data_IF_124857610142
#
_entry.id   IF_124857610142
#
_cell.length_a   1.000
_cell.length_b   1.000
_cell.length_c   1.000
_cell.angle_alpha   90.00
_cell.angle_beta   90.00
_cell.angle_gamma   90.00
#
_symmetry.space_group_name_H-M   'P 1'
#
loop_
_entity.id
_entity.type
_entity.pdbx_description
1 polymer ?
#
# COMPACT_ATOMS: atom_id res chain seq x y z
N UNK A 1 7.51 29.33 14.43
CA UNK A 1 6.51 29.88 13.44
C UNK A 1 6.15 29.66 11.89
N UNK A 2 6.58 28.39 10.85
CA UNK A 2 6.86 27.70 9.70
C UNK A 2 5.99 26.67 9.93
N UNK A 3 4.38 26.82 9.35
CA UNK A 3 3.31 26.16 9.01
C UNK A 3 3.27 25.70 7.77
N UNK A 4 3.45 24.41 7.51
CA UNK A 4 3.05 23.51 6.52
C UNK A 4 3.27 22.15 6.69
N UNK A 5 2.71 21.47 6.42
CA UNK A 5 2.62 19.76 7.64
C UNK A 5 3.62 19.19 6.68
N UNK A 6 5.14 18.85 7.57
CA UNK A 6 6.10 18.04 7.48
C UNK A 6 6.35 16.54 8.08
N UNK A 7 5.92 16.09 7.47
CA UNK A 7 6.50 14.58 7.93
C UNK A 7 6.23 13.04 6.98
N UNK A 8 7.20 14.00 5.83
CA UNK A 8 7.69 12.45 5.17
C UNK A 8 9.24 12.18 5.48
N UNK A 9 9.01 11.11 6.19
CA UNK A 9 10.73 10.64 6.58
C UNK A 9 10.90 10.32 5.65
N UNK A 10 11.98 10.50 4.53
CA UNK A 10 12.93 9.46 3.88
C UNK A 10 13.77 9.60 4.56
N UNK A 11 14.37 7.84 5.36
CA UNK A 11 15.97 7.67 5.47
C UNK A 11 16.49 6.88 4.69
N UNK A 12 17.30 7.82 3.92
CA UNK A 12 18.28 7.76 2.75
C UNK A 12 19.61 6.93 3.66
N UNK A 13 20.14 5.85 3.85
CA UNK A 13 21.78 5.23 4.47
C UNK A 13 22.36 4.88 3.48
N UNK A 14 23.12 5.78 2.86
CA UNK A 14 24.27 5.07 2.58
C UNK A 14 25.25 4.15 3.41
N UNK A 15 25.45 3.52 2.59
CA UNK A 15 26.96 2.31 3.18
C UNK A 15 27.07 1.50 1.81
N UNK A 16 28.37 2.30 1.49
CA UNK A 16 29.94 1.25 0.97
C UNK A 16 29.76 -0.02 0.51
N UNK A 17 30.66 -0.01 -0.66
CA UNK A 17 30.66 -0.60 -2.06
C UNK A 17 31.87 -1.77 -1.16
N UNK A 18 31.31 -2.89 -1.80
CA UNK A 18 31.93 -4.09 -1.89
C UNK A 18 32.03 -4.95 -3.21
N UNK A 19 33.43 -5.03 -4.21
CA UNK A 19 33.39 -5.64 -5.16
C UNK A 19 32.55 -6.61 -5.48
N UNK A 20 32.28 -7.53 -6.80
CA UNK A 20 32.43 -8.78 -7.38
C UNK A 20 31.83 -10.03 -6.67
N UNK A 21 30.27 -9.90 -7.54
CA UNK A 21 29.91 -11.57 -8.17
C UNK A 21 28.90 -11.34 -9.05
N UNK A 22 29.21 -11.56 -10.38
CA UNK A 22 27.42 -11.56 -11.08
C UNK A 22 26.52 -13.06 -11.31
N UNK A 23 26.09 -12.66 -10.07
CA UNK A 23 24.49 -13.10 -10.51
C UNK A 23 23.18 -12.69 -9.53
N UNK A 24 23.50 -11.34 -9.36
CA UNK A 24 22.26 -10.47 -8.66
C UNK A 24 20.91 -11.17 -8.83
N UNK A 25 20.55 -12.19 -8.14
CA UNK A 25 19.21 -12.84 -7.87
C UNK A 25 18.83 -11.20 -7.49
N UNK A 26 17.64 -10.75 -8.20
CA UNK A 26 17.28 -9.31 -7.58
C UNK A 26 16.42 -9.45 -6.46
N UNK A 27 17.52 -9.14 -5.29
CA UNK A 27 16.48 -10.41 -3.49
C UNK A 27 15.53 -8.84 -3.23
N UNK A 28 14.46 -9.07 -2.61
CA UNK A 28 13.55 -8.22 -2.56
C UNK A 28 13.93 -7.80 -1.05
N UNK A 29 14.27 -6.33 -1.15
CA UNK A 29 14.32 -5.11 0.18
C UNK A 29 13.22 -5.37 0.90
N UNK A 30 13.27 -5.31 1.93
CA UNK A 30 11.74 -5.15 3.18
C UNK A 30 11.32 -3.61 2.60
N UNK A 31 12.33 -2.52 2.23
CA UNK A 31 11.97 -1.20 2.07
C UNK A 31 11.07 -1.37 0.42
N UNK A 32 11.83 -1.93 -0.18
CA UNK A 32 10.59 -2.43 -1.34
C UNK A 32 8.46 -2.86 -1.52
N UNK A 33 8.88 -3.32 -0.28
CA UNK A 33 7.50 -3.42 0.02
C UNK A 33 6.48 -2.29 0.81
N UNK A 34 5.41 -2.12 0.46
CA UNK A 34 4.64 -0.62 1.01
C UNK A 34 3.03 -1.01 1.43
N UNK A 35 3.14 -0.91 3.07
CA UNK A 35 2.18 -0.89 3.55
C UNK A 35 1.08 0.06 3.59
N UNK A 36 -0.04 -0.11 2.79
CA UNK A 36 -0.40 1.16 2.31
C UNK A 36 -2.18 1.39 2.67
N UNK A 37 -2.83 2.83 3.87
CA UNK A 37 -3.77 2.76 4.50
C UNK A 37 -4.62 4.07 3.25
N UNK A 38 -5.73 4.37 3.05
CA UNK A 38 -6.28 5.17 2.23
C UNK A 38 -7.22 5.49 3.26
N UNK A 39 -7.31 7.34 3.91
CA UNK A 39 -8.28 7.70 4.29
C UNK A 39 -8.82 8.87 3.72
N UNK A 40 -10.39 9.28 4.55
CA UNK A 40 -10.98 10.61 3.69
C UNK A 40 -11.41 11.37 4.83
N UNK A 41 -10.30 12.54 4.81
CA UNK A 41 -10.44 13.56 6.00
C UNK A 41 -9.81 13.28 7.57
N UNK A 42 -10.37 14.18 8.35
CA UNK A 42 -10.01 13.85 9.52
C UNK A 42 -10.47 12.69 10.34
N UNK A 43 -10.32 11.51 9.47
CA UNK A 43 -10.67 10.26 10.34
C UNK A 43 -9.86 9.06 11.15
N UNK A 44 -8.15 9.82 10.33
CA UNK A 44 -6.83 8.85 11.20
C UNK A 44 -6.86 9.16 12.85
N UNK A 45 -7.20 10.04 13.24
CA UNK A 45 -7.59 9.99 15.11
C UNK A 45 -8.51 8.69 15.93
N UNK A 46 -9.34 8.28 14.69
CA UNK A 46 -10.31 7.23 15.02
C UNK A 46 -9.72 5.99 14.85
N UNK A 47 -8.81 5.84 14.15
CA UNK A 47 -8.07 4.87 14.06
C UNK A 47 -6.84 4.72 14.60
N UNK A 48 -6.37 5.31 15.07
CA UNK A 48 -4.92 5.73 15.58
C UNK A 48 -4.27 4.89 16.30
N UNK A 49 -4.75 3.99 17.19
CA UNK A 49 -4.44 2.69 17.72
C UNK A 49 -3.96 1.81 16.58
N UNK A 50 -4.80 1.66 15.37
CA UNK A 50 -4.69 0.65 14.65
C UNK A 50 -3.59 1.12 13.81
N UNK A 51 -3.67 2.12 13.28
CA UNK A 51 -2.67 2.87 12.68
C UNK A 51 -0.90 2.92 12.82
N UNK A 52 -1.02 3.28 14.55
CA UNK A 52 0.23 3.13 14.92
C UNK A 52 0.66 1.73 14.93
N UNK A 53 0.28 0.49 15.29
CA UNK A 53 -0.04 -0.68 15.48
C UNK A 53 1.05 -1.16 14.17
N UNK A 54 0.83 -0.54 13.04
CA UNK A 54 1.03 -0.89 11.91
C UNK A 54 2.50 0.28 11.26
N UNK A 55 2.13 1.07 11.55
CA UNK A 55 3.45 1.82 11.81
C UNK A 55 4.80 1.26 12.43
N UNK A 56 4.61 1.00 13.85
CA UNK A 56 5.43 0.25 14.56
C UNK A 56 5.80 -1.24 13.89
N UNK A 57 5.13 -1.58 13.08
CA UNK A 57 5.72 -3.05 12.65
C UNK A 57 6.28 -2.68 11.04
N UNK A 58 5.98 -1.72 10.70
CA UNK A 58 6.87 -1.53 9.58
C UNK A 58 7.77 -1.01 9.78
N UNK A 59 8.08 0.25 10.75
CA UNK A 59 9.04 0.56 10.75
C UNK A 59 10.36 -0.91 11.85
N UNK A 60 9.97 -1.64 12.38
CA UNK A 60 10.87 -2.94 12.84
C UNK A 60 11.10 -3.66 11.70
N UNK A 61 10.72 -3.56 10.71
CA UNK A 61 10.99 -4.68 9.35
C UNK A 61 11.74 -4.00 8.06
N UNK A 62 11.13 -2.80 8.60
CA UNK A 62 11.93 -1.92 7.43
C UNK A 62 10.64 -1.98 6.33
N UNK A 63 9.86 -1.81 6.31
CA UNK A 63 8.79 -1.58 5.05
C UNK A 63 8.31 0.00 5.14
N UNK A 64 8.22 0.56 3.67
CA UNK A 64 7.75 1.20 3.84
C UNK A 64 6.32 1.49 4.05
N UNK A 65 5.74 2.24 5.12
CA UNK A 65 3.93 2.40 5.38
C UNK A 65 3.93 3.80 4.76
N UNK A 66 2.54 4.42 4.08
CA UNK A 66 1.94 5.69 3.82
C UNK A 66 0.32 5.28 4.05
N UNK A 67 0.37 6.31 4.30
CA UNK A 67 -1.66 6.84 4.73
C UNK A 67 -1.58 7.66 3.64
N UNK A 68 -2.74 7.55 2.86
CA UNK A 68 -3.03 8.38 1.83
C UNK A 68 -4.08 8.70 2.15
N UNK A 69 -4.07 10.24 2.27
CA UNK A 69 -5.45 10.92 2.99
C UNK A 69 -5.53 11.57 1.53
N UNK A 70 -6.99 11.33 0.95
CA UNK A 70 -7.56 12.13 0.14
C UNK A 70 -8.46 13.34 0.07
N UNK A 71 -7.68 14.32 1.34
CA UNK A 71 -8.09 15.55 0.87
C UNK A 71 -6.51 16.47 1.32
N UNK A 72 -6.07 15.67 1.19
CA UNK A 72 -4.32 16.31 1.41
C UNK A 72 -3.38 15.60 0.29
N UNK A 73 -3.53 14.50 -0.14
CA UNK A 73 -3.00 14.46 -1.11
C UNK A 73 -3.18 14.37 -2.84
N UNK A 74 -3.43 15.77 -3.61
CA UNK A 74 -3.94 16.45 -4.98
C UNK A 74 -2.81 15.12 -5.84
N UNK A 75 -1.67 15.17 -5.49
CA UNK A 75 -1.47 14.26 -6.31
C UNK A 75 -1.32 12.76 -6.64
N UNK A 76 -2.07 12.35 -5.86
CA UNK A 76 -2.69 10.75 -6.10
C UNK A 76 -4.17 11.11 -6.41
N UNK A 77 -4.84 11.56 -6.02
CA UNK A 77 -6.64 11.50 -6.57
C UNK A 77 -6.74 13.01 -7.96
N UNK A 78 -6.02 13.24 -8.14
CA UNK A 78 -6.23 14.05 -9.66
C UNK A 78 -7.31 13.92 -10.64
N UNK A 79 -7.58 12.42 -11.13
CA UNK A 79 -7.95 11.47 -11.54
C UNK A 79 -9.15 10.85 -11.69
N UNK A 80 -9.12 10.64 -10.07
CA UNK A 80 -9.83 9.34 -9.25
C UNK A 80 -11.18 10.21 -9.02
N UNK A 81 -12.27 10.47 -9.86
CA UNK A 81 -13.89 11.26 -10.27
C UNK A 81 -14.64 9.86 -9.41
N UNK A 82 -14.49 8.80 -8.75
CA UNK A 82 -15.02 7.70 -8.65
C UNK A 82 -16.17 8.52 -7.12
N UNK A 83 -17.63 8.48 -7.32
CA UNK A 83 -18.40 8.81 -5.75
C UNK A 83 -17.66 8.25 -4.58
N UNK A 84 -17.94 6.84 -4.63
CA UNK A 84 -18.09 6.34 -3.73
C UNK A 84 -16.19 6.04 -3.50
N UNK A 85 -16.09 6.16 -2.14
CA UNK A 85 -14.81 6.06 -1.11
C UNK A 85 -13.91 4.80 -1.68
N UNK A 86 -15.13 3.46 -1.53
CA UNK A 86 -14.60 2.65 -1.58
C UNK A 86 -14.00 1.86 -2.64
N UNK A 87 -14.86 3.16 -3.66
CA UNK A 87 -14.24 2.62 -5.13
C UNK A 87 -13.06 3.74 -5.51
N UNK A 88 -12.95 4.49 -5.23
CA UNK A 88 -12.10 6.02 -4.96
C UNK A 88 -10.95 5.60 -4.71
N UNK A 89 -10.32 4.63 -4.08
CA UNK A 89 -9.80 4.19 -2.88
C UNK A 89 -8.57 3.20 -4.21
N UNK A 90 -9.27 2.54 -5.08
CA UNK A 90 -8.38 1.68 -5.84
C UNK A 90 -7.74 2.67 -7.39
N UNK A 91 -8.12 3.70 -7.49
CA UNK A 91 -7.78 4.74 -7.99
C UNK A 91 -6.42 5.43 -7.44
N UNK A 92 -6.63 5.69 -6.49
CA UNK A 92 -5.62 6.49 -5.65
C UNK A 92 -4.48 5.67 -5.26
N UNK A 93 -4.64 4.54 -4.94
CA UNK A 93 -3.44 3.40 -5.20
C UNK A 93 -2.93 3.08 -6.16
N UNK A 94 -2.90 2.91 -7.45
CA UNK A 94 -3.06 2.73 -8.65
C UNK A 94 -2.18 3.78 -9.13
N UNK A 95 -2.16 5.37 -8.54
CA UNK A 95 -1.41 6.66 -8.97
C UNK A 95 -0.42 6.40 -7.46
N UNK A 96 -0.14 6.43 -6.94
CA UNK A 96 0.68 5.41 -5.80
C UNK A 96 1.74 4.93 -6.68
N UNK A 97 1.24 3.23 -6.75
CA UNK A 97 2.01 2.70 -7.25
C UNK A 97 2.88 2.86 -8.38
N UNK A 98 1.51 3.97 -9.35
CA UNK A 98 2.76 4.23 -10.40
C UNK A 98 3.92 5.31 -10.26
N UNK A 99 3.68 6.48 -9.20
CA UNK A 99 4.29 7.14 -8.96
C UNK A 99 5.53 6.43 -8.59
N UNK A 100 5.82 5.28 -7.48
CA UNK A 100 7.07 4.66 -7.01
C UNK A 100 6.87 3.62 -7.49
N UNK A 101 6.63 3.43 -8.92
CA UNK A 101 7.05 1.83 -9.57
C UNK A 101 7.96 1.44 -9.51
N UNK A 102 9.67 2.06 -9.79
CA UNK A 102 10.77 1.26 -9.34
C UNK A 102 11.58 1.51 -8.29
N UNK A 103 10.61 2.19 -7.33
CA UNK A 103 11.01 1.85 -4.98
C UNK A 103 10.57 0.69 -4.81
N UNK A 104 9.35 0.42 -5.17
CA UNK A 104 7.77 -0.19 -4.83
C UNK A 104 7.77 -1.22 -5.56
N UNK A 105 7.93 -2.33 -5.13
CA UNK A 105 7.69 -3.96 -6.08
C UNK A 105 6.32 -4.42 -5.41
N UNK A 106 6.37 -4.91 -4.14
CA UNK A 106 4.99 -5.29 -3.46
C UNK A 106 4.05 -3.81 -2.86
N UNK A 107 2.76 -3.86 -2.69
CA UNK A 107 1.75 -3.31 -1.94
C UNK A 107 0.78 -3.88 -1.10
N UNK A 108 0.64 -3.65 0.08
CA UNK A 108 -0.63 -4.16 0.64
C UNK A 108 -1.35 -3.40 0.99
N UNK A 109 -2.63 -3.41 0.63
CA UNK A 109 -3.47 -2.38 0.97
C UNK A 109 -4.17 -2.76 2.07
N UNK A 110 -4.44 -1.88 2.76
CA UNK A 110 -5.22 -2.37 4.47
C UNK A 110 -6.35 -1.30 4.28
N UNK A 111 -7.37 -1.71 5.09
CA UNK A 111 -8.12 -0.93 5.59
C UNK A 111 -7.57 -0.25 7.16
N UNK A 112 -7.78 0.84 7.61
CA UNK A 112 -7.64 2.06 8.69
C UNK A 112 -7.96 1.19 10.25
N UNK A 113 -8.68 0.31 10.01
CA UNK A 113 -8.85 -0.35 11.17
C UNK A 113 -8.14 -1.70 11.30
N UNK A 114 -7.47 -2.08 10.41
CA UNK A 114 -6.61 -3.20 10.74
C UNK A 114 -5.49 -3.06 11.57
N UNK A 115 -4.74 -3.68 12.45
CA UNK A 115 -4.07 -3.93 13.97
C UNK A 115 -3.35 -4.87 13.33
N UNK A 116 -1.76 -5.31 13.62
CA UNK A 116 -0.89 -6.14 13.82
C UNK A 116 -0.90 -7.01 14.91
N UNK A 117 -1.11 -8.22 15.23
CA UNK A 117 -1.28 -8.70 16.00
C UNK A 117 -0.32 -9.86 16.36
N UNK A 118 0.27 -10.09 15.38
CA UNK A 118 1.77 -10.68 15.49
C UNK A 118 2.95 -9.94 14.86
N UNK A 119 3.96 -9.40 15.38
CA UNK A 119 4.81 -8.89 14.74
C UNK A 119 5.88 -9.57 14.49
N UNK A 120 6.48 -10.86 14.76
CA UNK A 120 7.04 -11.69 14.32
C UNK A 120 6.99 -11.95 13.04
N UNK A 121 6.09 -12.33 12.86
CA UNK A 121 5.89 -12.83 11.34
C UNK A 121 5.56 -12.13 10.25
N UNK A 122 6.86 -11.91 8.74
CA UNK A 122 7.03 -11.37 8.46
C UNK A 122 6.33 -11.45 6.99
N UNK A 123 5.90 -10.31 6.47
CA UNK A 123 5.18 -10.11 5.44
C UNK A 123 5.70 -10.70 4.06
N UNK A 124 6.63 -10.86 3.71
CA UNK A 124 7.65 -11.24 2.86
C UNK A 124 6.63 -13.25 2.72
N UNK A 125 6.67 -13.82 3.55
CA UNK A 125 6.12 -15.27 3.89
C UNK A 125 4.82 -15.56 3.01
N UNK A 126 4.30 -13.89 2.84
CA UNK A 126 2.68 -14.23 2.49
C UNK A 126 2.62 -13.59 0.81
N UNK A 127 3.62 -13.22 0.69
CA UNK A 127 3.76 -12.29 -0.77
C UNK A 127 3.54 -13.60 -1.70
N UNK A 128 3.11 -13.51 -3.33
CA UNK A 128 2.56 -14.22 -4.65
C UNK A 128 4.25 -14.94 -4.28
N UNK A 129 4.01 -16.44 -4.62
CA UNK A 129 4.70 -17.04 -4.75
C UNK A 129 5.57 -17.67 -6.41
N UNK A 130 4.45 -17.21 -7.28
CA UNK A 130 4.88 -17.71 -8.64
C UNK A 130 4.16 -16.76 -9.15
N UNK A 131 3.81 -16.86 -10.34
CA UNK A 131 2.53 -16.01 -11.16
C UNK A 131 1.83 -14.65 -11.06
N UNK A 132 1.28 -15.00 -9.87
CA UNK A 132 0.19 -14.16 -8.88
C UNK A 132 0.88 -12.51 -9.17
N UNK A 133 -0.07 -11.94 -9.65
CA UNK A 133 -0.33 -10.16 -9.58
C UNK A 133 -0.82 -9.94 -8.78
N UNK A 134 -2.06 -10.44 -7.83
CA UNK A 134 -2.99 -9.58 -7.00
C UNK A 134 -3.22 -11.37 -6.35
N UNK A 135 -2.95 -10.66 -5.14
CA UNK A 135 -4.16 -11.91 -3.86
C UNK A 135 -4.85 -11.34 -3.33
N UNK A 136 -6.23 -11.86 -3.22
CA UNK A 136 -7.46 -11.32 -2.55
C UNK A 136 -7.46 -12.22 -1.43
N UNK A 137 -8.67 -12.04 0.00
CA UNK A 137 -8.68 -12.90 0.58
C UNK A 137 -9.93 -13.14 0.79
N UNK A 138 -10.48 -13.87 1.24
CA UNK A 138 -12.12 -14.55 1.36
C UNK A 138 -12.56 -14.22 2.58
N UNK A 139 -13.95 -13.71 2.66
CA UNK A 139 -14.15 -12.89 4.01
C UNK A 139 -15.12 -14.55 4.92
N UNK A 140 -14.21 -15.16 6.10
CA UNK A 140 -15.30 -16.15 6.44
C UNK A 140 -16.64 -16.26 7.25
N UNK A 141 -16.82 -14.88 6.59
CA UNK A 141 -18.56 -14.40 7.75
C UNK A 141 -19.43 -14.40 6.44
N UNK A 142 -19.07 -14.27 5.67
CA UNK A 142 -20.27 -13.83 4.66
C UNK A 142 -19.74 -14.65 2.74
N UNK A 143 -18.51 -15.09 2.43
CA UNK A 143 -18.03 -15.38 1.35
C UNK A 143 -17.82 -14.56 0.40
N UNK A 144 -17.37 -13.93 0.99
CA UNK A 144 -17.33 -12.27 0.14
C UNK A 144 -15.35 -11.87 -0.30
N UNK A 145 -15.42 -12.16 -1.40
CA UNK A 145 -13.88 -11.95 -1.33
C UNK A 145 -14.04 -9.90 -1.43
N UNK A 146 -13.06 -9.93 -0.26
CA UNK A 146 -12.77 -8.81 0.45
C UNK A 146 -11.68 -7.71 -0.59
N UNK A 147 -12.72 -6.87 -0.75
CA UNK A 147 -12.21 -5.90 -1.83
C UNK A 147 -11.79 -4.40 -0.29
N UNK A 148 -11.36 -4.40 0.80
CA UNK A 148 -10.53 -3.48 1.53
C UNK A 148 -9.42 -4.31 2.06
N UNK A 149 -8.83 -5.12 1.81
CA UNK A 149 -7.56 -5.77 2.04
C UNK A 149 -6.91 -6.79 1.13
N UNK A 150 -5.86 -6.44 0.22
CA UNK A 150 -5.10 -7.83 -0.78
C UNK A 150 -3.64 -7.05 -0.70
N UNK A 151 -3.15 -7.60 -1.31
CA UNK A 151 -1.61 -7.81 -2.22
C UNK A 151 -1.82 -7.34 -3.41
N UNK A 152 -0.38 -6.25 -4.06
CA UNK A 152 -0.23 -6.43 -5.35
C UNK A 152 1.18 -6.72 -5.45
N UNK A 153 1.29 -7.95 -6.55
CA UNK A 153 2.70 -7.16 -7.44
C UNK A 153 2.63 -5.41 -7.59
N UNK A 154 3.23 -4.33 -7.89
CA UNK A 154 3.52 -3.26 -9.16
C UNK A 154 3.94 -3.00 -9.89
N UNK A 155 2.58 -4.33 -10.77
CA UNK A 155 3.17 -3.98 -12.35
C UNK A 155 2.21 -3.45 -12.99
N UNK A 156 2.67 -2.71 -14.15
CA UNK A 156 1.64 -2.13 -15.43
C UNK A 156 0.02 -3.04 -15.30
N UNK A 157 0.07 -4.46 -15.37
CA UNK A 157 -1.23 -5.17 -15.20
C UNK A 157 -2.24 -4.45 -14.34
N UNK A 158 -1.33 -4.93 -12.66
CA UNK A 158 -2.22 -4.97 -11.27
C UNK A 158 -2.31 -2.95 -11.17
N UNK A 159 -1.96 -2.21 -12.35
CA UNK A 159 -1.87 -0.49 -11.70
C UNK A 159 -3.12 -0.49 -13.06
N UNK A 160 -3.27 -1.12 -13.76
CA UNK A 160 -4.68 -0.97 -14.84
C UNK A 160 -5.73 -1.34 -14.31
N UNK A 161 -5.46 -2.90 -13.87
CA UNK A 161 -6.13 -3.74 -12.79
C UNK A 161 -7.23 -2.58 -11.68
N UNK A 162 -6.36 -2.15 -10.68
CA UNK A 162 -7.10 -0.96 -9.70
C UNK A 162 -7.89 -0.30 -10.39
N UNK A 163 -7.56 0.69 -11.72
CA UNK A 163 -8.37 1.55 -12.54
C UNK A 163 -9.52 0.75 -12.77
N UNK A 164 -9.40 0.00 -13.18
CA UNK A 164 -10.77 -1.04 -13.95
C UNK A 164 -11.59 -1.32 -12.78
N UNK A 165 -10.75 -1.41 -11.50
CA UNK A 165 -11.88 -1.73 -10.74
C UNK A 165 -12.65 -0.86 -10.05
N UNK A 166 -11.75 0.50 -9.50
CA UNK A 166 -12.24 1.77 -9.14
C UNK A 166 -13.66 2.36 -9.95
N UNK A 167 -13.49 2.12 -11.53
CA UNK A 167 -14.59 2.54 -12.34
C UNK A 167 -15.86 1.22 -12.57
N UNK A 168 -15.32 0.24 -11.24
CA UNK A 168 -16.67 -1.00 -11.88
C UNK A 168 -17.35 -0.12 -10.50
N UNK A 169 -17.55 0.73 -10.07
CA UNK A 169 -18.43 1.83 -9.81
C UNK A 169 -19.78 1.54 -10.70
N UNK A 170 -19.56 2.14 -11.66
CA UNK A 170 -20.30 2.85 -12.91
C UNK A 170 -20.96 1.57 -13.13
N UNK A 171 -21.00 0.03 -13.08
CA UNK A 171 -21.39 -1.07 -13.44
C UNK A 171 -21.81 -1.99 -12.44
N UNK A 172 -22.01 -1.58 -10.97
CA UNK A 172 -23.02 -1.80 -10.17
C UNK A 172 -24.39 -1.81 -10.82
N UNK A 173 -25.60 -2.35 -10.89
CA UNK A 173 -26.63 -2.53 -10.39
C UNK A 173 -27.40 -1.64 -10.02
#
# INVERSE_FOLDING_TARGET
MVTASKDIHFYNFSNVNTTTDNSIKDTLQPHQIAIVTVIDGAVEYMYKQAIESVKCYSWHHNYTFAILNTQELPEFTYNCNQPEFFFRRHCIVANYAQRYKNEIKYIIIIDADIIVVNPVHRIENYLPKGEEDILFSDRTHNSEIMAGSYIIKNTLYTRSFLKFFADYQYKKP
#
